data_IF_658230262313
#
_entry.id   IF_658230262313
#
_cell.length_a   1.000
_cell.length_b   1.000
_cell.length_c   1.000
_cell.angle_alpha   90.00
_cell.angle_beta   90.00
_cell.angle_gamma   90.00
#
_symmetry.space_group_name_H-M   'P 1'
#
loop_
_entity.id
_entity.type
_entity.pdbx_description
1 polymer ?
#
# COMPACT_ATOMS: atom_id res chain seq x y z
N UNK A 1 39.44 44.22 39.36
CA UNK A 1 39.00 43.56 38.36
C UNK A 1 37.66 42.56 38.58
N UNK A 2 36.49 43.00 38.51
CA UNK A 2 35.34 42.34 38.59
C UNK A 2 35.06 42.11 36.89
N UNK A 3 34.82 41.22 36.62
CA UNK A 3 33.74 40.87 35.72
C UNK A 3 32.92 39.58 35.39
N UNK A 4 31.32 40.72 35.85
CA UNK A 4 30.44 39.52 35.47
C UNK A 4 29.97 39.56 34.31
N UNK A 5 29.35 38.73 33.98
CA UNK A 5 28.91 38.43 32.42
C UNK A 5 27.49 37.37 33.03
N UNK A 6 26.21 37.29 33.75
CA UNK A 6 25.12 37.89 33.37
C UNK A 6 24.81 37.28 32.04
N UNK A 7 23.62 36.16 32.48
CA UNK A 7 23.17 35.07 31.36
C UNK A 7 22.53 35.63 30.21
N UNK A 8 22.55 34.77 29.55
CA UNK A 8 21.44 34.85 28.17
C UNK A 8 20.74 33.29 28.30
N UNK A 9 19.68 32.95 29.69
CA UNK A 9 19.01 32.19 29.61
C UNK A 9 17.92 32.07 28.18
N UNK A 10 17.41 31.41 28.04
CA UNK A 10 15.72 30.85 27.23
C UNK A 10 15.75 31.50 25.70
N UNK A 11 16.22 31.10 24.48
CA UNK A 11 15.55 31.20 23.45
C UNK A 11 14.60 29.76 23.80
N UNK A 12 13.29 30.34 25.26
CA UNK A 12 11.79 29.22 24.87
C UNK A 12 11.64 29.93 23.52
N UNK A 13 11.89 29.13 22.25
CA UNK A 13 10.82 29.41 21.20
C UNK A 13 9.58 29.87 21.71
N UNK A 14 8.56 30.25 21.22
CA UNK A 14 7.12 30.43 21.72
C UNK A 14 6.84 29.42 21.05
N UNK A 15 6.27 28.70 22.48
CA UNK A 15 5.62 27.62 22.37
C UNK A 15 3.94 27.96 22.07
N UNK A 16 3.69 28.05 20.73
CA UNK A 16 2.50 28.77 20.06
C UNK A 16 1.85 27.76 20.97
N UNK A 17 0.90 28.73 20.99
CA UNK A 17 -0.68 28.30 22.29
C UNK A 17 -0.83 26.41 21.86
N UNK A 18 0.03 25.70 22.32
CA UNK A 18 -0.42 24.22 21.82
C UNK A 18 -1.46 23.46 22.98
N UNK A 19 -1.85 24.64 23.86
CA UNK A 19 -3.31 24.44 24.54
C UNK A 19 -4.92 24.18 24.30
N UNK A 20 -4.31 24.95 23.10
CA UNK A 20 -5.52 24.89 21.66
C UNK A 20 -6.11 23.92 21.21
N UNK A 21 -5.01 22.89 21.09
CA UNK A 21 -5.00 21.40 20.26
C UNK A 21 -6.26 20.91 21.44
N UNK A 22 -5.77 20.56 22.88
CA UNK A 22 -6.04 19.91 24.18
C UNK A 22 -7.32 20.39 24.31
N UNK A 23 -7.92 21.81 23.90
CA UNK A 23 -9.59 22.37 23.59
C UNK A 23 -10.65 21.14 23.00
N UNK A 24 -9.88 20.98 21.67
CA UNK A 24 -10.80 20.07 20.73
C UNK A 24 -11.34 18.91 20.83
N UNK A 25 -12.49 18.68 21.42
CA UNK A 25 -12.85 17.54 21.59
C UNK A 25 -13.31 16.20 20.57
N UNK A 26 -13.32 16.87 19.69
CA UNK A 26 -13.23 16.20 18.30
C UNK A 26 -13.33 16.85 16.80
N UNK A 27 -12.64 16.12 16.02
CA UNK A 27 -12.27 17.00 14.43
C UNK A 27 -12.70 15.72 13.24
N UNK A 28 -12.60 16.51 12.68
CA UNK A 28 -13.34 15.46 11.41
C UNK A 28 -12.22 15.82 10.42
N UNK A 29 -12.11 14.59 9.41
CA UNK A 29 -10.83 14.70 9.20
C UNK A 29 -11.29 14.08 7.62
N UNK A 30 -10.47 14.37 6.45
CA UNK A 30 -10.15 13.40 5.55
C UNK A 30 -9.14 13.55 4.53
N UNK A 31 -9.11 12.31 4.15
CA UNK A 31 -7.19 11.83 3.36
C UNK A 31 -7.80 11.59 2.10
N UNK A 32 -7.07 12.05 1.15
CA UNK A 32 -6.99 11.44 -0.65
C UNK A 32 -5.45 10.82 -0.62
N UNK A 33 -5.30 9.56 -0.84
CA UNK A 33 -4.42 8.78 -0.88
C UNK A 33 -3.98 8.28 -2.69
N UNK A 34 -2.73 8.52 -3.03
CA UNK A 34 -2.61 7.94 -4.26
C UNK A 34 -1.38 7.41 -5.10
N UNK A 35 -1.43 6.40 -5.62
CA UNK A 35 0.07 5.54 -6.16
C UNK A 35 -0.64 5.40 -7.62
N UNK A 36 1.24 5.46 -8.13
CA UNK A 36 0.87 5.70 -9.74
C UNK A 36 2.20 4.96 -9.98
N UNK A 37 2.74 3.76 -10.42
CA UNK A 37 4.01 3.18 -10.48
C UNK A 37 3.60 2.79 -11.83
N UNK A 38 5.10 2.91 -13.01
CA UNK A 38 4.93 2.07 -14.24
C UNK A 38 6.48 1.41 -14.33
N UNK A 39 6.59 -0.05 -13.86
CA UNK A 39 7.98 -0.88 -13.62
C UNK A 39 8.21 -1.71 -14.56
N UNK A 40 9.17 -1.70 -15.54
CA UNK A 40 9.85 -2.34 -16.28
C UNK A 40 11.22 -3.20 -15.86
N UNK A 41 11.59 -4.46 -16.45
CA UNK A 41 12.67 -5.38 -16.07
C UNK A 41 12.55 -6.40 -17.16
N UNK A 42 14.12 -6.58 -17.10
CA UNK A 42 14.60 -7.65 -18.20
C UNK A 42 15.31 -9.11 -16.48
N UNK A 43 14.83 -10.26 -16.79
CA UNK A 43 15.69 -10.83 -16.39
C UNK A 43 16.65 -11.86 -17.08
N UNK A 44 17.57 -11.95 -16.73
CA UNK A 44 18.74 -12.57 -17.87
C UNK A 44 18.57 -14.41 -17.55
N UNK A 45 19.66 -15.37 -18.28
CA UNK A 45 18.93 -16.34 -18.18
C UNK A 45 19.61 -17.04 -17.23
N UNK A 46 20.15 -16.56 -15.84
CA UNK A 46 20.21 -17.30 -14.68
C UNK A 46 18.90 -16.41 -13.80
N UNK A 47 17.83 -16.20 -14.35
CA UNK A 47 16.68 -16.09 -13.61
C UNK A 47 16.61 -15.65 -11.78
N UNK A 48 16.56 -14.63 -11.48
CA UNK A 48 15.69 -14.43 -10.21
C UNK A 48 16.04 -15.48 -8.98
N UNK A 49 17.20 -16.16 -9.06
CA UNK A 49 17.63 -16.65 -7.32
C UNK A 49 18.26 -15.90 -6.70
N UNK A 50 18.45 -14.21 -7.31
CA UNK A 50 19.37 -13.27 -6.32
C UNK A 50 18.81 -11.96 -6.45
N UNK A 51 17.74 -11.95 -7.22
CA UNK A 51 17.16 -10.35 -7.01
C UNK A 51 16.57 -10.14 -5.97
N UNK A 52 17.58 -9.30 -4.84
CA UNK A 52 16.47 -9.02 -3.66
C UNK A 52 15.18 -8.63 -3.72
N UNK A 53 15.59 -7.73 -4.99
CA UNK A 53 14.28 -6.60 -4.73
C UNK A 53 12.84 -7.48 -5.11
N UNK A 54 13.32 -8.62 -5.83
CA UNK A 54 11.78 -9.68 -6.19
C UNK A 54 11.67 -10.66 -4.51
N UNK A 55 12.45 -10.94 -3.71
CA UNK A 55 12.69 -11.55 -2.82
C UNK A 55 12.09 -10.66 -1.79
N UNK A 56 12.31 -9.54 -1.87
CA UNK A 56 11.56 -8.61 -0.85
C UNK A 56 10.83 -8.00 -1.13
N UNK A 57 10.02 -8.21 -2.40
CA UNK A 57 8.36 -7.86 -3.20
C UNK A 57 7.55 -8.99 -2.60
N UNK A 58 8.20 -10.50 -2.68
CA UNK A 58 7.88 -11.45 -2.38
C UNK A 58 7.67 -11.69 -0.67
N UNK A 59 8.86 -10.95 -0.45
CA UNK A 59 8.76 -11.47 1.69
C UNK A 59 8.61 -9.78 2.08
N UNK A 60 7.94 -9.40 1.58
CA UNK A 60 7.45 -7.93 1.85
C UNK A 60 5.62 -7.64 1.56
N UNK A 61 5.02 -8.83 1.22
CA UNK A 61 3.65 -8.72 1.08
C UNK A 61 3.42 -7.58 0.02
N UNK A 62 4.70 -7.04 -0.64
CA UNK A 62 4.57 -5.72 -1.26
C UNK A 62 4.36 -5.77 -3.05
N UNK A 63 3.77 -6.62 -3.35
CA UNK A 63 2.63 -6.95 -4.55
C UNK A 63 1.11 -6.88 -3.76
N UNK A 64 0.72 -7.04 -2.84
CA UNK A 64 -0.22 -6.58 -2.11
C UNK A 64 -1.15 -7.57 -2.23
N UNK A 65 -0.87 -8.85 -2.67
CA UNK A 65 -0.57 -10.18 -3.27
C UNK A 65 -0.15 -11.43 -2.76
N UNK A 66 -0.46 -12.50 -2.02
CA UNK A 66 -0.31 -13.30 -1.63
C UNK A 66 -0.37 -14.58 -2.67
N UNK A 67 0.63 -14.83 -3.87
CA UNK A 67 0.17 -15.37 -4.92
C UNK A 67 1.53 -16.42 -4.84
N UNK A 68 1.10 -17.83 -4.94
CA UNK A 68 2.03 -18.96 -4.84
C UNK A 68 3.26 -18.67 -6.37
N UNK A 69 4.09 -18.63 -6.51
CA UNK A 69 5.14 -18.12 -7.39
C UNK A 69 4.94 -19.20 -8.52
N UNK A 70 4.51 -18.54 -9.74
CA UNK A 70 4.39 -19.66 -10.91
C UNK A 70 6.13 -20.56 -11.57
N UNK A 71 6.52 -21.22 -11.14
CA UNK A 71 7.39 -22.17 -11.28
C UNK A 71 8.14 -21.44 -12.73
N UNK A 72 9.37 -20.90 -13.02
CA UNK A 72 10.22 -20.65 -13.98
C UNK A 72 10.72 -19.05 -13.81
N UNK A 73 11.66 -19.27 -15.16
CA UNK A 73 12.90 -18.15 -15.43
C UNK A 73 11.97 -16.90 -16.00
N UNK A 74 11.48 -15.64 -15.45
CA UNK A 74 10.69 -15.42 -16.41
C UNK A 74 11.85 -14.39 -17.07
N UNK A 75 11.66 -13.56 -18.04
CA UNK A 75 12.52 -13.06 -18.78
C UNK A 75 12.16 -11.64 -19.32
N UNK A 76 11.19 -11.14 -19.03
CA UNK A 76 10.93 -9.72 -18.54
C UNK A 76 9.57 -9.98 -18.28
N UNK A 77 9.12 -8.13 -17.65
CA UNK A 77 7.73 -8.05 -17.40
C UNK A 77 7.67 -6.68 -17.26
N UNK A 78 6.15 -5.89 -17.63
CA UNK A 78 5.94 -4.59 -17.14
C UNK A 78 5.15 -5.08 -16.06
N UNK A 79 4.97 -3.98 -15.44
CA UNK A 79 3.71 -3.80 -14.11
C UNK A 79 3.48 -2.28 -13.99
N UNK A 80 1.98 -2.23 -14.01
CA UNK A 80 1.41 -0.35 -13.78
C UNK A 80 0.64 -0.87 -12.62
N UNK A 81 0.73 -0.08 -11.60
CA UNK A 81 -0.10 0.31 -10.20
C UNK A 81 -0.68 1.40 -10.15
N UNK A 82 -1.96 1.55 -10.32
CA UNK A 82 -2.49 2.44 -10.09
C UNK A 82 -3.33 2.31 -8.67
N UNK A 83 -3.64 2.89 -7.20
CA UNK A 83 -4.31 2.76 -6.55
C UNK A 83 -4.82 4.21 -6.48
N UNK A 84 -6.10 4.65 -5.33
CA UNK A 84 -6.49 5.35 -5.15
C UNK A 84 -7.77 5.67 -3.40
N UNK A 85 -7.21 6.05 -2.63
CA UNK A 85 -7.69 5.95 -1.23
C UNK A 85 -8.55 7.00 -1.25
N UNK A 86 -9.81 7.51 -0.88
CA UNK A 86 -10.34 8.52 -0.23
C UNK A 86 -10.90 8.06 1.02
N UNK A 87 -9.88 9.02 2.12
CA UNK A 87 -11.20 8.07 3.57
C UNK A 87 -11.84 9.70 4.07
N UNK A 88 -12.76 9.43 4.90
CA UNK A 88 -13.33 9.87 5.64
C UNK A 88 -13.61 9.92 7.44
N UNK A 89 -13.13 10.39 8.38
CA UNK A 89 -12.98 9.39 10.03
C UNK A 89 -13.51 10.85 11.14
N UNK A 90 -13.56 10.52 11.93
CA UNK A 90 -13.89 11.52 13.36
C UNK A 90 -12.43 11.29 14.24
N UNK A 91 -12.01 12.06 14.93
CA UNK A 91 -11.20 12.04 16.16
C UNK A 91 -11.35 12.15 16.96
N UNK A 92 -11.40 11.74 18.28
CA UNK A 92 -12.56 12.00 19.61
C UNK A 92 -11.76 11.54 20.79
N UNK A 93 -10.44 11.03 20.79
CA UNK A 93 -9.43 10.95 21.75
C UNK A 93 -8.45 12.12 21.31
N UNK A 94 -8.26 12.44 22.70
CA UNK A 94 -6.92 13.69 22.58
C UNK A 94 -6.49 13.53 23.85
N UNK A 95 -4.96 12.62 23.76
CA UNK A 95 -4.07 12.59 24.84
C UNK A 95 -2.85 13.49 25.17
N UNK A 96 -2.76 13.78 25.95
CA UNK A 96 -1.87 15.21 26.53
C UNK A 96 -0.65 13.89 27.31
N UNK A 97 0.50 13.54 26.07
CA UNK A 97 1.97 12.55 26.79
C UNK A 97 2.47 13.82 27.95
N UNK A 98 2.18 15.08 27.86
CA UNK A 98 3.42 15.93 28.65
C UNK A 98 4.29 15.83 27.39
N UNK A 99 5.43 15.72 28.01
CA UNK A 99 6.92 15.86 27.23
C UNK A 99 7.48 15.21 25.58
N UNK A 100 6.36 14.37 25.56
CA UNK A 100 5.93 12.95 24.60
C UNK A 100 5.49 13.34 23.37
N UNK A 101 4.44 15.03 23.76
CA UNK A 101 3.74 15.33 22.78
C UNK A 101 2.10 15.14 22.79
N UNK A 102 1.71 15.52 22.17
CA UNK A 102 -0.34 15.20 22.13
C UNK A 102 -0.53 14.48 20.89
N UNK A 103 -1.55 13.35 21.08
CA UNK A 103 -2.02 12.24 20.61
C UNK A 103 -3.59 12.42 20.35
N UNK A 104 -3.75 12.75 19.13
CA UNK A 104 -4.90 12.97 18.58
C UNK A 104 -5.80 11.72 17.25
N UNK A 105 -6.43 10.95 18.12
CA UNK A 105 -6.85 9.49 17.62
C UNK A 105 -8.42 9.54 17.67
N UNK A 106 -8.77 8.33 16.61
CA UNK A 106 -10.37 8.02 16.30
C UNK A 106 -10.26 6.27 15.93
N UNK A 107 -11.08 5.84 16.63
CA UNK A 107 -11.39 4.19 16.33
C UNK A 107 -12.85 4.29 15.51
N UNK A 108 -12.89 2.82 14.69
CA UNK A 108 -14.38 2.53 14.21
C UNK A 108 -15.07 3.64 13.89
N UNK A 109 -15.04 4.92 12.97
CA UNK A 109 -15.52 5.45 13.02
C UNK A 109 -15.57 6.61 11.77
N UNK A 110 -15.20 6.13 10.82
CA UNK A 110 -15.33 6.66 9.31
C UNK A 110 -15.07 5.48 8.16
N UNK A 111 -14.91 5.56 7.32
CA UNK A 111 -14.56 4.65 5.99
C UNK A 111 -13.56 5.26 4.80
N UNK A 112 -13.59 4.32 3.87
CA UNK A 112 -12.73 4.90 2.82
C UNK A 112 -13.08 3.89 1.47
N UNK A 113 -13.28 4.85 0.36
CA UNK A 113 -13.27 4.46 -0.76
C UNK A 113 -12.22 4.05 -1.89
N UNK A 114 -11.94 2.99 -2.30
CA UNK A 114 -10.51 2.38 -2.55
C UNK A 114 -11.01 1.90 -3.47
N UNK A 115 -9.99 2.81 -4.58
CA UNK A 115 -9.57 2.11 -5.75
C UNK A 115 -8.52 1.57 -6.42
N UNK A 116 -8.43 0.20 -6.96
CA UNK A 116 -7.38 -0.80 -7.20
C UNK A 116 -7.38 -0.74 -8.40
N UNK A 117 -5.68 -1.18 -9.43
CA UNK A 117 -5.82 -1.58 -10.83
C UNK A 117 -4.48 -1.70 -10.58
N UNK A 118 -4.11 -3.17 -10.52
CA UNK A 118 -2.77 -3.85 -10.92
C UNK A 118 -2.89 -4.52 -11.99
N UNK A 119 -2.02 -4.58 -13.08
CA UNK A 119 -1.63 -4.86 -14.63
C UNK A 119 -0.28 -5.53 -14.47
N UNK A 120 -0.20 -6.13 -14.56
CA UNK A 120 1.14 -6.96 -15.12
C UNK A 120 0.94 -8.19 -16.37
N UNK A 121 2.49 -7.47 -17.19
CA UNK A 121 2.49 -8.13 -18.28
C UNK A 121 4.03 -8.66 -18.50
N UNK A 122 3.87 -9.98 -18.60
CA UNK A 122 5.52 -11.08 -18.25
C UNK A 122 5.68 -11.93 -19.20
N UNK A 123 6.94 -12.42 -19.24
CA UNK A 123 7.52 -13.13 -20.65
C UNK A 123 8.04 -13.83 -19.53
N UNK A 124 8.12 -15.82 -19.64
CA UNK A 124 8.97 -16.98 -18.93
C UNK A 124 9.34 -17.63 -20.10
N UNK A 125 10.51 -18.32 -19.88
CA UNK A 125 11.02 -19.71 -20.29
C UNK A 125 11.60 -19.17 -22.28
N UNK A 126 12.37 -18.05 -22.03
CA UNK A 126 13.33 -17.59 -23.43
C UNK A 126 11.80 -17.37 -24.06
N UNK A 127 10.72 -16.50 -23.58
CA UNK A 127 9.77 -15.73 -24.32
C UNK A 127 8.39 -16.86 -24.88
N UNK A 128 8.50 -18.38 -24.34
CA UNK A 128 7.99 -19.16 -24.72
C UNK A 128 6.38 -19.21 -24.29
N UNK A 129 6.38 -18.13 -23.40
CA UNK A 129 4.91 -18.48 -22.35
C UNK A 129 4.79 -16.78 -21.78
N UNK A 130 3.84 -16.49 -22.45
CA UNK A 130 3.21 -15.04 -21.77
C UNK A 130 2.17 -14.94 -20.98
N UNK A 131 2.57 -13.96 -20.07
CA UNK A 131 1.51 -14.07 -18.86
C UNK A 131 1.07 -12.42 -18.98
N UNK A 132 -0.66 -12.37 -18.81
CA UNK A 132 -0.91 -11.32 -18.26
C UNK A 132 -1.67 -11.20 -17.21
N UNK A 133 -2.06 -10.55 -16.54
CA UNK A 133 -2.43 -10.75 -14.97
C UNK A 133 -2.89 -9.16 -14.91
N UNK A 134 -4.35 -8.99 -14.65
CA UNK A 134 -4.96 -7.92 -14.11
C UNK A 134 -5.69 -8.31 -12.89
N UNK A 135 -5.46 -7.21 -11.76
CA UNK A 135 -6.23 -7.55 -10.17
C UNK A 135 -6.80 -6.05 -10.20
N UNK A 136 -8.55 -6.12 -10.18
CA UNK A 136 -9.21 -4.67 -9.51
C UNK A 136 -10.12 -5.05 -8.46
N UNK A 137 -10.14 -3.76 -7.56
CA UNK A 137 -11.15 -3.49 -6.54
C UNK A 137 -11.78 -2.02 -6.34
N UNK A 138 -12.87 -2.64 -6.60
CA UNK A 138 -13.12 -0.77 -6.53
C UNK A 138 -14.48 -1.04 -5.16
N UNK A 139 -14.25 -0.18 -4.28
CA UNK A 139 -15.13 -0.43 -3.25
C UNK A 139 -14.64 0.21 -1.77
N UNK A 140 -15.94 0.37 -0.48
CA UNK A 140 -15.45 0.16 1.00
C UNK A 140 -13.95 -0.56 1.29
N UNK A 141 -13.26 0.55 1.89
CA UNK A 141 -12.32 -0.41 3.10
C UNK A 141 -12.45 0.14 4.25
N UNK A 142 -12.18 -0.55 5.28
CA UNK A 142 -12.04 -0.11 6.55
C UNK A 142 -11.02 0.11 7.04
N UNK A 143 -11.13 0.80 8.06
CA UNK A 143 -9.49 1.33 9.22
C UNK A 143 -8.86 -0.08 10.04
N UNK A 144 -8.03 0.02 9.68
CA UNK A 144 -7.53 -1.29 10.44
C UNK A 144 -6.65 -0.71 12.02
N UNK A 145 -6.59 -1.25 13.17
CA UNK A 145 -6.12 -1.03 14.10
C UNK A 145 -6.96 -1.08 15.50
N UNK A 146 -6.17 -1.23 16.84
CA UNK A 146 -6.41 -2.02 17.51
C UNK A 146 -6.44 -0.88 18.81
N UNK A 147 -6.91 -0.97 20.68
CA UNK A 147 -7.21 -0.26 21.41
C UNK A 147 -5.57 0.67 21.60
N UNK A 148 -4.08 -0.18 20.93
CA UNK A 148 -2.90 0.02 21.46
C UNK A 148 -2.31 0.91 19.95
N UNK A 149 -3.03 0.58 18.92
CA UNK A 149 -2.51 1.30 17.77
C UNK A 149 -3.81 1.79 16.83
N UNK A 150 -4.39 3.22 16.84
CA UNK A 150 -5.23 3.98 16.44
C UNK A 150 -4.93 3.50 14.77
N UNK A 151 -6.46 3.37 14.27
CA UNK A 151 -6.51 3.72 12.88
C UNK A 151 -6.02 4.34 12.17
N UNK A 152 -5.95 5.64 12.58
CA UNK A 152 -5.59 6.62 12.49
C UNK A 152 -5.18 7.68 13.49
N UNK A 153 -4.08 8.73 13.15
CA UNK A 153 -3.37 9.29 14.69
C UNK A 153 -3.03 9.98 13.96
N UNK A 154 -2.61 11.81 14.81
CA UNK A 154 -2.03 12.80 14.31
C UNK A 154 -0.92 13.05 16.17
N UNK A 155 0.19 12.73 15.73
CA UNK A 155 1.05 13.19 17.14
C UNK A 155 1.27 14.66 16.70
N UNK A 156 1.36 15.54 17.49
CA UNK A 156 1.78 17.02 18.08
C UNK A 156 3.40 17.05 18.78
N UNK A 157 4.37 17.24 17.96
CA UNK A 157 5.56 17.43 18.97
C UNK A 157 5.77 18.94 19.15
N UNK A 158 5.39 19.65 20.28
CA UNK A 158 5.40 20.73 20.89
C UNK A 158 6.97 21.36 20.76
N UNK A 159 8.12 20.32 21.11
CA UNK A 159 9.08 21.05 21.20
C UNK A 159 9.67 21.34 20.28
N UNK A 160 9.43 20.75 18.55
CA UNK A 160 9.75 20.69 17.36
C UNK A 160 9.06 21.73 16.80
N UNK A 161 7.48 21.84 17.36
CA UNK A 161 7.01 23.06 16.67
C UNK A 161 6.44 22.03 15.06
N UNK A 162 6.06 20.56 15.33
CA UNK A 162 5.79 20.07 14.10
C UNK A 162 4.34 19.03 14.71
N UNK A 163 3.79 18.07 13.44
CA UNK A 163 3.39 17.13 14.07
C UNK A 163 3.57 16.35 12.80
N UNK A 164 2.94 14.99 12.97
CA UNK A 164 2.89 13.82 12.26
C UNK A 164 1.63 12.88 12.09
N UNK A 165 1.38 12.39 10.79
CA UNK A 165 -0.20 12.33 10.69
C UNK A 165 0.07 10.42 10.18
N UNK A 166 -0.72 9.59 10.84
CA UNK A 166 -0.45 8.19 10.26
C UNK A 166 -2.14 7.67 9.93
N UNK A 167 -1.88 6.58 9.42
CA UNK A 167 -3.43 5.61 8.93
C UNK A 167 -2.82 4.78 8.08
N UNK A 168 -4.26 3.73 8.67
CA UNK A 168 -4.21 1.88 7.91
C UNK A 168 -5.24 1.67 7.50
N UNK A 169 -5.62 0.85 6.59
CA UNK A 169 -6.28 0.25 6.54
C UNK A 169 -6.35 -1.02 6.21
N UNK A 170 -7.68 -1.72 6.48
CA UNK A 170 -8.06 -3.47 5.98
C UNK A 170 -7.21 -3.25 4.70
N UNK A 171 -6.82 -4.69 4.93
CA UNK A 171 -6.75 -5.31 3.20
C UNK A 171 -7.65 -5.74 2.41
N UNK A 172 -7.65 -5.04 1.19
CA UNK A 172 -8.66 -5.28 0.16
C UNK A 172 -8.82 -6.79 -0.74
N UNK A 173 -9.60 -7.23 -1.01
CA UNK A 173 -9.26 -8.47 -1.54
C UNK A 173 -9.95 -8.01 -3.29
N UNK A 174 -9.23 -8.09 -4.02
CA UNK A 174 -9.30 -7.86 -5.53
C UNK A 174 -9.95 -9.20 -6.33
N UNK A 175 -10.85 -9.07 -6.99
CA UNK A 175 -10.58 -9.74 -8.44
C UNK A 175 -9.88 -9.86 -9.08
N UNK A 176 -9.06 -10.80 -9.57
CA UNK A 176 -7.90 -10.82 -10.44
C UNK A 176 -8.29 -12.30 -12.14
N UNK A 177 -8.12 -11.17 -13.12
CA UNK A 177 -8.15 -12.39 -14.08
C UNK A 177 -6.62 -12.69 -14.77
N UNK A 178 -5.99 -13.74 -14.76
CA UNK A 178 -4.84 -14.00 -15.10
C UNK A 178 -5.01 -14.58 -16.83
N UNK A 179 -4.54 -14.30 -17.88
CA UNK A 179 -4.44 -15.12 -19.29
C UNK A 179 -3.05 -15.58 -19.70
N UNK A 180 -2.35 -16.95 -19.90
CA UNK A 180 -1.45 -17.87 -20.08
C UNK A 180 -1.98 -17.79 -21.97
N UNK A 181 -0.52 -17.71 -22.93
CA UNK A 181 -0.60 -17.77 -24.08
C UNK A 181 0.78 -18.66 -23.97
N UNK A 182 1.14 -19.92 -25.15
CA UNK A 182 2.26 -19.74 -25.26
C UNK A 182 2.53 -19.65 -26.86
N UNK A 183 3.81 -19.75 -27.33
CA UNK A 183 4.46 -19.41 -28.77
C UNK A 183 3.47 -19.98 -29.75
N UNK A 184 3.16 -19.65 -31.21
CA UNK A 184 2.77 -20.42 -32.13
C UNK A 184 3.29 -21.67 -32.27
N UNK A 185 2.83 -23.08 -31.73
CA UNK A 185 3.10 -24.15 -32.25
C UNK A 185 2.83 -24.89 -30.75
N UNK A 186 3.41 -24.33 -29.74
CA UNK A 186 2.72 -24.91 -28.77
C UNK A 186 1.38 -24.36 -28.06
N UNK A 187 0.80 -23.28 -28.60
CA UNK A 187 -0.16 -23.06 -27.96
C UNK A 187 -1.64 -24.09 -28.22
N UNK A 188 -1.63 -24.58 -29.84
CA UNK A 188 -2.72 -25.72 -29.78
C UNK A 188 -2.59 -26.81 -29.40
N UNK A 189 -1.24 -27.21 -28.60
CA UNK A 189 -0.97 -28.63 -28.05
C UNK A 189 -1.65 -28.20 -26.84
N UNK A 190 -0.80 -27.11 -25.58
CA UNK A 190 -1.63 -26.68 -24.91
C UNK A 190 -3.37 -26.37 -24.78
N UNK A 191 -3.93 -25.66 -25.70
CA UNK A 191 -5.17 -26.00 -25.98
C UNK A 191 -6.02 -27.14 -25.65
N UNK A 192 -5.37 -27.95 -26.33
CA UNK A 192 -5.78 -29.56 -26.75
C UNK A 192 -5.87 -30.27 -25.16
N UNK A 193 -4.69 -29.94 -24.95
CA UNK A 193 -3.97 -30.58 -23.18
C UNK A 193 -5.60 -29.75 -22.49
N UNK A 194 -5.58 -29.10 -22.34
CA UNK A 194 -6.69 -28.00 -21.08
C UNK A 194 -8.05 -28.69 -21.40
N UNK A 195 -8.41 -29.31 -22.26
CA UNK A 195 -9.53 -29.57 -22.51
C UNK A 195 -9.59 -31.17 -22.64
N UNK A 196 -8.71 -31.62 -22.51
CA UNK A 196 -8.14 -33.16 -22.26
C UNK A 196 -9.04 -34.06 -21.56
N UNK A 197 -9.87 -34.94 -21.56
CA UNK A 197 -10.40 -35.58 -21.12
C UNK A 197 -9.59 -37.31 -20.93
N UNK A 198 -10.08 -37.75 -19.62
CA UNK A 198 -9.43 -39.34 -19.71
C UNK A 198 -10.02 -40.10 -20.92
N UNK A 199 -11.23 -40.28 -21.22
CA UNK A 199 -11.89 -40.74 -22.65
C UNK A 199 -10.93 -40.09 -23.81
N UNK A 200 -10.32 -39.18 -24.53
CA UNK A 200 -9.29 -38.58 -25.34
C UNK A 200 -8.22 -38.92 -25.32
N UNK A 201 -7.59 -38.97 -24.46
CA UNK A 201 -5.91 -39.04 -24.00
C UNK A 201 -6.21 -39.37 -22.59
N UNK A 202 -5.28 -40.99 -23.15
CA UNK A 202 -4.86 -41.89 -21.32
C UNK A 202 -4.17 -40.54 -20.30
N UNK A 203 -4.64 -40.27 -19.03
CA UNK A 203 -4.33 -39.57 -18.23
C UNK A 203 -5.05 -37.94 -18.76
N UNK A 204 -5.82 -37.65 -19.26
CA UNK A 204 -5.90 -36.49 -19.61
C UNK A 204 -6.88 -35.41 -18.52
N UNK A 205 -7.41 -35.88 -17.53
CA UNK A 205 -7.86 -35.21 -16.03
C UNK A 205 -6.48 -34.66 -15.62
N UNK A 206 -5.50 -35.61 -15.23
CA UNK A 206 -4.55 -35.12 -14.93
C UNK A 206 -3.47 -34.31 -15.52
N UNK A 207 -3.15 -34.22 -17.00
CA UNK A 207 -3.08 -33.41 -17.92
C UNK A 207 -3.92 -31.85 -18.16
N UNK A 208 -4.85 -31.66 -17.66
CA UNK A 208 -6.31 -31.08 -17.61
C UNK A 208 -5.71 -29.86 -16.40
N UNK A 209 -5.48 -31.12 -15.74
CA UNK A 209 -5.58 -30.11 -13.90
C UNK A 209 -4.00 -29.80 -14.26
N UNK A 210 -2.76 -30.44 -14.87
CA UNK A 210 -1.72 -29.57 -14.82
C UNK A 210 -1.40 -28.53 -15.30
N UNK A 211 -2.47 -28.41 -16.26
CA UNK A 211 -2.18 -27.37 -17.28
C UNK A 211 -2.89 -26.09 -16.81
N UNK A 212 -4.36 -26.49 -16.32
CA UNK A 212 -5.09 -25.78 -15.54
C UNK A 212 -4.42 -25.07 -14.35
N UNK A 213 -3.43 -25.86 -13.63
CA UNK A 213 -2.90 -24.70 -12.43
C UNK A 213 -1.85 -24.45 -13.14
N UNK A 214 -0.81 -24.22 -14.28
CA UNK A 214 0.18 -24.00 -14.68
C UNK A 214 0.36 -22.56 -15.64
N UNK A 215 -0.50 -23.08 -16.68
CA UNK A 215 -0.88 -22.15 -18.07
C UNK A 215 -2.65 -22.46 -19.06
N UNK A 216 -3.42 -22.11 -17.96
CA UNK A 216 -4.82 -21.92 -18.20
C UNK A 216 -5.10 -20.34 -20.05
N UNK A 217 -5.82 -20.73 -20.43
CA UNK A 217 -6.17 -19.96 -21.16
C UNK A 217 -7.03 -18.95 -20.61
N UNK A 218 -7.71 -18.73 -19.10
CA UNK A 218 -8.21 -18.00 -18.86
C UNK A 218 -7.89 -18.61 -16.89
N UNK A 219 -7.67 -17.71 -16.04
CA UNK A 219 -7.91 -18.34 -14.40
C UNK A 219 -8.38 -17.18 -13.61
N UNK A 220 -9.28 -17.02 -13.27
CA UNK A 220 -10.01 -16.11 -12.26
C UNK A 220 -9.68 -16.79 -10.66
N UNK A 221 -9.38 -15.66 -10.47
CA UNK A 221 -8.89 -15.67 -8.53
C UNK A 221 -9.72 -14.57 -7.86
N UNK A 222 -9.33 -14.55 -6.76
CA UNK A 222 -9.34 -13.29 -5.68
C UNK A 222 -7.83 -13.19 -5.17
N UNK A 223 -7.06 -12.15 -4.48
CA UNK A 223 -6.15 -11.94 -4.45
C UNK A 223 -6.31 -10.55 -3.72
N UNK A 224 -5.46 -10.47 -2.31
CA UNK A 224 -5.37 -10.14 -1.15
C UNK A 224 -4.30 -8.59 -1.09
N UNK A 225 -5.31 -7.94 -1.34
CA UNK A 225 -3.97 -6.37 -1.27
C UNK A 225 -4.02 -5.53 -0.12
N UNK A 226 -2.36 -5.05 0.42
CA UNK A 226 -2.11 -4.83 1.33
C UNK A 226 -1.22 -3.94 1.19
N UNK A 227 -0.87 -2.50 2.11
CA UNK A 227 0.18 -2.00 1.92
C UNK A 227 0.23 -0.62 0.59
N UNK A 228 0.62 0.09 0.21
CA UNK A 228 0.93 0.63 -0.87
C UNK A 228 -0.12 2.02 -0.33
N UNK A 229 -1.18 2.71 -0.90
CA UNK A 229 -2.38 3.83 -0.85
C UNK A 229 -3.21 3.31 0.41
N UNK A 230 -3.13 2.49 0.77
CA UNK A 230 -3.78 1.92 2.06
C UNK A 230 -3.13 2.13 3.64
N UNK A 231 -1.95 2.38 3.28
CA UNK A 231 -1.71 2.60 4.66
C UNK A 231 -0.64 4.22 4.12
N UNK A 232 -0.69 5.61 5.07
CA UNK A 232 0.53 6.63 4.92
C UNK A 232 0.65 6.62 6.17
N UNK A 233 1.86 7.41 6.25
CA UNK A 233 2.73 8.16 7.35
C UNK A 233 3.47 9.72 6.37
N UNK A 234 3.04 10.47 7.26
CA UNK A 234 3.50 11.69 6.77
C UNK A 234 4.38 12.51 8.57
N UNK A 235 5.56 12.53 8.29
CA UNK A 235 6.52 13.20 9.60
C UNK A 235 7.00 14.54 9.07
N UNK A 236 7.05 15.17 10.55
CA UNK A 236 7.61 16.43 10.97
C UNK A 236 7.12 17.61 10.29
N UNK A 237 5.55 17.97 9.96
CA UNK A 237 5.00 19.00 9.23
C UNK A 237 4.93 19.95 9.94
N UNK A 238 5.39 20.98 9.86
CA UNK A 238 4.84 22.35 10.69
C UNK A 238 3.66 22.21 11.59
N UNK A 239 3.79 22.63 12.27
CA UNK A 239 2.37 22.90 13.23
C UNK A 239 1.68 24.38 12.59
N UNK A 240 0.54 24.21 12.20
CA UNK A 240 -0.16 25.04 11.50
C UNK A 240 -0.68 26.47 13.13
N UNK A 241 -0.78 27.57 12.30
CA UNK A 241 -0.99 28.88 13.47
C UNK A 241 -2.27 28.66 13.66
N UNK A 242 -3.07 27.62 12.83
CA UNK A 242 -4.47 28.30 13.47
C UNK A 242 -4.65 26.36 14.15
N UNK A 243 -6.32 26.23 14.59
CA UNK A 243 -6.75 24.23 14.65
C UNK A 243 -6.38 23.52 13.89
N UNK A 244 -6.53 24.20 12.03
CA UNK A 244 -6.83 22.86 10.89
C UNK A 244 -5.18 22.55 10.69
N UNK A 245 -5.19 20.98 10.53
CA UNK A 245 -4.41 20.07 9.95
C UNK A 245 -4.96 20.00 8.64
N UNK A 246 -3.87 20.75 7.56
CA UNK A 246 -4.15 20.51 6.50
C UNK A 246 -2.44 20.23 5.30
N UNK A 247 -2.49 19.68 4.68
CA UNK A 247 -0.94 19.42 4.08
C UNK A 247 -1.40 18.52 2.67
N UNK A 248 -0.37 18.42 1.75
CA UNK A 248 -0.09 17.31 0.99
C UNK A 248 1.53 16.90 1.20
N UNK A 249 1.79 16.03 1.05
CA UNK A 249 3.39 14.91 0.90
C UNK A 249 3.28 13.97 0.46
N UNK A 250 4.30 13.01 0.31
CA UNK A 250 4.83 11.88 0.45
C UNK A 250 4.59 10.57 1.54
N UNK A 251 4.41 10.19 1.34
CA UNK A 251 4.00 8.79 1.95
C UNK A 251 5.75 8.41 2.68
N UNK A 252 5.67 8.65 3.86
CA UNK A 252 7.48 7.48 4.40
C UNK A 252 7.71 6.75 5.12
N UNK A 253 6.28 5.65 4.91
CA UNK A 253 6.73 4.55 4.92
C UNK A 253 7.48 3.52 3.25
N UNK A 254 8.64 2.65 4.17
CA UNK A 254 9.30 2.39 2.90
C UNK A 254 9.09 1.17 2.02
N UNK A 255 7.98 0.93 2.00
CA UNK A 255 6.80 0.22 1.48
C UNK A 255 5.86 0.67 0.64
N UNK A 256 5.83 2.08 0.65
CA UNK A 256 4.64 2.81 0.47
C UNK A 256 5.25 4.06 -0.74
N UNK A 257 6.64 3.93 -1.15
CA UNK A 257 7.73 5.08 -1.46
C UNK A 257 7.31 6.08 -2.34
N UNK A 258 6.08 6.18 -3.15
CA UNK A 258 5.41 6.75 -4.25
C UNK A 258 4.39 7.76 -3.72
N UNK A 259 3.35 6.93 -2.82
CA UNK A 259 2.43 7.50 -2.62
C UNK A 259 2.50 8.71 -1.81
N UNK A 260 1.37 9.55 -2.77
CA UNK A 260 0.85 11.18 -2.56
C UNK A 260 -0.11 10.98 -2.09
N UNK A 261 0.19 11.78 -0.78
CA UNK A 261 -1.05 12.09 0.45
C UNK A 261 -1.64 13.59 0.15
N UNK A 262 -2.64 13.96 0.54
CA UNK A 262 -2.81 14.76 0.97
C UNK A 262 -4.63 14.96 1.85
N UNK A 263 -4.27 15.68 3.34
CA UNK A 263 -4.98 15.54 4.29
C UNK A 263 -5.85 17.00 4.49
N UNK A 264 -6.96 16.58 5.40
CA UNK A 264 -7.51 18.13 6.05
C UNK A 264 -8.30 17.52 7.11
N UNK A 265 -7.36 17.81 8.51
CA UNK A 265 -8.44 17.88 9.95
C UNK A 265 -8.95 19.28 10.92
N UNK A 266 -10.14 19.18 10.57
CA UNK A 266 -10.89 20.21 11.17
C UNK A 266 -11.29 20.12 12.35
N UNK A 267 -11.53 21.00 13.47
CA UNK A 267 -12.40 20.61 14.93
C UNK A 267 -13.90 21.07 14.26
N UNK A 268 -14.43 19.68 15.17
CA UNK A 268 -16.38 19.63 14.69
C UNK A 268 -16.69 20.99 15.39
#
# INVERSE_FOLDING_TARGET
MIAAVIGAGSSAAEASDIGRFLEVKRWKCTIEASLERDVRGQTGPGGMAYDPKRQFMQALGASGVNMPAPGGNTDSYHEVISETVKAHFRLHHVYDGGPDGIQISGWNNGGAEVHVRHVFEGTEQKQAIMRDKTAVYDGPAMFTGDEVEPPFQIWIYPDQGTYSLEYHLDPVTARQVEHCRMKAGMEAERRQMEKATDAEMPLGGFMRGLVGATCATEKKGKVEIEGGALSGLVENVPLPDGLAFEGEGPSQFTDAGDVKMRWSCRPE
#
